data_IF_569786678742
#
_entry.id   IF_569786678742
#
_cell.length_a   1.000
_cell.length_b   1.000
_cell.length_c   1.000
_cell.angle_alpha   90.00
_cell.angle_beta   90.00
_cell.angle_gamma   90.00
#
_symmetry.space_group_name_H-M   'P 1'
#
loop_
_entity.id
_entity.type
_entity.pdbx_description
1 polymer ?
#
# COMPACT_ATOMS: atom_id res chain seq x y z
N UNK A 1 1.90 40.68 -19.68
CA UNK A 1 1.16 40.60 -18.13
C UNK A 1 -0.11 39.88 -18.08
N UNK A 2 -0.96 40.26 -18.82
CA UNK A 2 -2.24 39.80 -18.16
C UNK A 2 -2.53 38.00 -19.03
N UNK A 3 -1.75 37.51 -19.74
CA UNK A 3 -1.35 36.03 -19.95
C UNK A 3 -0.79 35.79 -18.39
N UNK A 4 0.22 36.25 -18.15
CA UNK A 4 0.80 35.72 -16.50
C UNK A 4 -0.10 35.45 -15.56
N UNK A 5 -0.47 36.70 -15.13
CA UNK A 5 -2.00 37.00 -14.52
C UNK A 5 -2.88 35.79 -14.67
N UNK A 6 -3.79 35.93 -15.72
CA UNK A 6 -4.64 34.53 -15.78
C UNK A 6 -3.95 33.34 -15.34
N UNK A 7 -2.38 33.03 -15.75
CA UNK A 7 -1.92 31.63 -15.44
C UNK A 7 -1.80 31.49 -14.12
N UNK A 8 -1.05 32.60 -13.01
CA UNK A 8 -1.22 32.51 -12.03
C UNK A 8 -2.93 32.20 -11.21
N UNK A 9 -3.96 32.93 -11.67
CA UNK A 9 -4.83 32.69 -11.42
C UNK A 9 -5.44 31.31 -11.13
N UNK A 10 -5.27 30.34 -12.57
CA UNK A 10 -5.53 29.22 -13.04
C UNK A 10 -4.89 28.37 -12.15
N UNK A 11 -3.50 28.28 -12.25
CA UNK A 11 -2.84 27.58 -11.12
C UNK A 11 -2.95 27.47 -9.44
N UNK A 12 -3.60 28.98 -9.42
CA UNK A 12 -4.27 29.65 -7.85
C UNK A 12 -5.85 28.43 -7.56
N UNK A 13 -6.53 28.51 -8.77
CA UNK A 13 -7.66 27.47 -8.78
C UNK A 13 -7.80 26.44 -8.83
N UNK A 14 -6.62 25.72 -9.53
CA UNK A 14 -6.29 24.28 -9.29
C UNK A 14 -6.07 23.69 -7.93
N UNK A 15 -5.09 25.00 -7.19
CA UNK A 15 -4.75 24.28 -6.07
C UNK A 15 -5.85 24.33 -5.10
N UNK A 16 -6.48 25.76 -5.07
CA UNK A 16 -8.06 25.60 -4.41
C UNK A 16 -8.72 24.60 -4.52
N UNK A 17 -9.51 24.12 -5.83
CA UNK A 17 -10.04 23.32 -6.19
C UNK A 17 -9.57 21.94 -5.43
N UNK A 18 -8.35 21.56 -5.96
CA UNK A 18 -7.76 20.64 -5.04
C UNK A 18 -7.79 20.34 -3.47
N UNK A 19 -7.63 21.46 -2.86
CA UNK A 19 -7.77 21.39 -1.40
C UNK A 19 -8.99 21.46 -1.22
N UNK A 20 -10.06 21.87 -1.46
CA UNK A 20 -11.56 21.67 -1.19
C UNK A 20 -11.96 20.54 -1.60
N UNK A 21 -11.92 19.71 -2.43
CA UNK A 21 -11.95 18.25 -2.81
C UNK A 21 -11.01 17.46 -1.40
N UNK A 22 -9.59 17.98 -1.66
CA UNK A 22 -9.03 17.00 -0.21
C UNK A 22 -9.96 16.93 0.89
N UNK A 23 -10.17 18.16 1.46
CA UNK A 23 -10.96 18.86 2.40
C UNK A 23 -12.44 17.81 2.64
N UNK A 24 -13.39 17.93 1.74
CA UNK A 24 -14.37 17.27 1.70
C UNK A 24 -14.45 15.52 1.67
N UNK A 25 -13.65 15.13 0.85
CA UNK A 25 -13.19 13.82 0.41
C UNK A 25 -12.49 12.60 1.60
N UNK A 26 -12.04 13.90 2.93
CA UNK A 26 -11.43 13.38 4.08
C UNK A 26 -10.59 12.48 3.97
N UNK A 27 -9.57 12.50 3.05
CA UNK A 27 -8.61 11.77 2.46
C UNK A 27 -7.41 12.33 3.43
N UNK A 28 -7.59 11.34 4.56
CA UNK A 28 -6.66 11.60 5.39
C UNK A 28 -5.14 10.78 5.70
N UNK A 29 -4.12 11.23 4.81
CA UNK A 29 -3.22 10.68 5.58
C UNK A 29 -2.27 9.82 6.50
N UNK A 30 -2.61 8.57 6.11
CA UNK A 30 -2.56 7.48 7.89
C UNK A 30 -0.78 7.00 7.75
N UNK A 31 -0.44 7.29 8.78
CA UNK A 31 1.18 6.80 9.64
C UNK A 31 0.87 5.60 10.11
N UNK A 32 1.88 4.34 9.81
CA UNK A 32 1.97 3.22 10.67
C UNK A 32 2.00 2.98 11.68
N UNK A 33 3.32 4.42 12.70
CA UNK A 33 3.37 4.52 14.38
C UNK A 33 1.45 5.04 14.89
N UNK A 34 0.89 5.68 13.85
CA UNK A 34 -0.49 6.24 14.45
C UNK A 34 -1.94 5.58 13.87
N UNK A 35 -1.69 4.09 13.60
CA UNK A 35 -2.72 3.18 12.62
C UNK A 35 -3.05 2.79 14.37
N UNK A 36 -4.79 3.00 14.22
CA UNK A 36 -5.69 2.20 14.93
C UNK A 36 -6.02 1.06 14.77
N UNK A 37 -5.48 0.07 15.39
CA UNK A 37 -5.65 -1.39 15.22
C UNK A 37 -7.25 -1.66 15.84
N UNK A 38 -7.88 -2.87 15.15
CA UNK A 38 -9.03 -2.83 15.92
C UNK A 38 -9.23 -3.39 17.24
N UNK A 39 -10.13 -3.47 17.54
CA UNK A 39 -10.14 -4.60 19.42
C UNK A 39 -9.61 -5.83 18.73
N UNK A 40 -8.78 -6.30 19.72
CA UNK A 40 -8.60 -7.65 19.42
C UNK A 40 -7.08 -7.64 18.33
N UNK A 41 -7.18 -6.99 17.29
CA UNK A 41 -6.17 -7.28 16.23
C UNK A 41 -4.59 -7.24 17.17
N UNK A 42 -3.79 -8.09 16.85
CA UNK A 42 -2.63 -8.60 17.37
C UNK A 42 -1.45 -8.20 15.97
N UNK A 43 -0.17 -7.49 16.57
CA UNK A 43 1.05 -7.52 15.58
C UNK A 43 1.49 -8.86 15.26
N UNK A 44 1.46 -9.83 14.56
CA UNK A 44 2.32 -10.87 14.71
C UNK A 44 3.48 -10.99 13.86
N UNK A 45 3.92 -9.71 12.95
CA UNK A 45 5.18 -9.32 12.39
C UNK A 45 5.26 -8.18 11.88
N UNK A 46 6.32 -7.67 11.89
CA UNK A 46 7.04 -6.16 11.68
C UNK A 46 8.28 -6.30 11.24
N UNK A 47 8.33 -5.64 9.88
CA UNK A 47 9.73 -5.13 9.36
C UNK A 47 9.20 -3.78 9.00
N UNK A 48 10.92 -3.17 9.52
CA UNK A 48 10.46 -1.35 9.07
C UNK A 48 11.81 -1.10 8.49
N UNK A 49 12.41 -2.14 7.98
CA UNK A 49 13.49 -1.93 6.43
C UNK A 49 12.94 -2.67 5.24
N UNK A 50 11.94 -3.44 5.25
CA UNK A 50 11.58 -4.24 3.91
C UNK A 50 11.63 -3.12 2.65
N UNK A 51 11.00 -3.46 1.34
CA UNK A 51 11.01 -3.07 -0.11
C UNK A 51 10.09 -4.03 -0.16
N UNK A 52 9.07 -3.06 -0.90
CA UNK A 52 7.39 -3.67 -1.46
C UNK A 52 7.67 -3.42 -3.31
N UNK A 53 6.99 -4.25 -3.92
CA UNK A 53 6.85 -4.32 -5.32
C UNK A 53 5.70 -4.82 -5.37
N UNK A 54 4.81 -4.28 -6.24
CA UNK A 54 2.95 -4.20 -6.36
C UNK A 54 3.43 -5.01 -8.19
N UNK A 55 3.31 -6.33 -8.26
CA UNK A 55 3.27 -6.32 -9.37
C UNK A 55 2.25 -6.59 -9.61
N UNK A 56 1.84 -5.92 -11.55
CA UNK A 56 0.39 -5.80 -11.97
C UNK A 56 0.54 -7.31 -12.79
N UNK A 57 -0.63 -7.98 -13.36
CA UNK A 57 -0.94 -8.41 -14.12
C UNK A 57 -0.32 -8.62 -15.78
N UNK A 58 -0.58 -7.29 -16.10
CA UNK A 58 0.01 -7.08 -17.43
C UNK A 58 1.01 -5.83 -17.54
N UNK A 59 1.73 -6.30 -18.25
CA UNK A 59 3.03 -5.41 -18.68
C UNK A 59 4.16 -5.69 -17.70
N UNK A 60 4.63 -7.40 -17.54
CA UNK A 60 5.90 -7.44 -16.54
C UNK A 60 6.92 -7.28 -17.35
N UNK A 61 7.82 -6.39 -16.41
CA UNK A 61 9.20 -5.98 -17.11
C UNK A 61 9.60 -7.59 -17.21
N UNK A 62 10.85 -7.71 -18.59
CA UNK A 62 11.32 -9.03 -18.58
C UNK A 62 12.36 -9.33 -17.55
N UNK A 63 12.92 -8.32 -17.00
CA UNK A 63 13.85 -8.32 -15.57
C UNK A 63 14.09 -7.24 -15.04
N UNK A 64 12.65 -7.45 -13.49
CA UNK A 64 12.76 -6.47 -12.77
C UNK A 64 13.42 -7.23 -11.36
N UNK A 65 14.71 -6.23 -11.14
CA UNK A 65 15.62 -5.99 -9.94
C UNK A 65 15.24 -5.20 -8.92
N UNK A 66 14.74 -5.40 -8.09
CA UNK A 66 14.50 -4.74 -6.78
C UNK A 66 16.12 -4.22 -6.61
N UNK A 67 16.14 -2.76 -6.39
CA UNK A 67 17.50 -2.45 -5.38
C UNK A 67 16.61 -2.39 -4.11
N UNK A 68 17.53 -2.52 -2.94
CA UNK A 68 16.77 -2.93 -1.74
C UNK A 68 17.31 -1.66 -1.12
N UNK A 69 16.11 -0.54 -1.30
CA UNK A 69 16.78 0.88 -1.01
C UNK A 69 16.00 1.07 0.64
N UNK A 70 15.44 -0.01 1.36
CA UNK A 70 14.52 -0.02 2.57
C UNK A 70 13.99 1.15 2.30
N UNK A 71 12.82 1.13 1.78
CA UNK A 71 12.15 2.42 1.99
C UNK A 71 10.58 2.09 2.55
N UNK A 72 10.13 0.33 2.55
CA UNK A 72 9.24 0.32 3.32
C UNK A 72 9.35 -0.05 4.37
N UNK A 73 8.09 0.15 5.48
CA UNK A 73 7.75 -0.92 6.04
C UNK A 73 6.41 -1.55 6.37
N UNK A 74 6.60 -2.90 6.64
CA UNK A 74 5.75 -3.85 6.83
C UNK A 74 4.64 -4.93 7.97
N UNK A 75 3.77 -4.15 8.41
CA UNK A 75 3.50 -4.98 9.51
C UNK A 75 2.15 -5.98 9.34
N UNK A 76 2.37 -7.12 9.42
CA UNK A 76 1.40 -7.81 9.36
C UNK A 76 0.61 -8.83 11.04
N UNK A 77 -0.53 -8.63 10.76
CA UNK A 77 -1.42 -8.79 12.17
C UNK A 77 -1.93 -9.95 11.46
N UNK A 78 -3.24 -10.53 12.24
CA UNK A 78 -3.90 -11.72 12.57
C UNK A 78 -5.19 -11.08 11.51
N UNK A 79 -5.43 -10.11 11.29
CA UNK A 79 -6.33 -9.42 9.74
C UNK A 79 -5.76 -9.19 8.60
N UNK A 80 -4.52 -8.67 9.21
CA UNK A 80 -4.02 -7.79 7.77
C UNK A 80 -2.66 -7.33 7.67
N UNK A 81 -2.10 -6.95 6.53
CA UNK A 81 -0.69 -6.55 6.39
C UNK A 81 -1.24 -5.03 5.56
N UNK A 82 -0.18 -4.04 6.71
CA UNK A 82 -0.31 -2.79 6.85
C UNK A 82 0.71 -2.20 5.72
N UNK A 83 1.23 -1.71 4.41
CA UNK A 83 2.33 -1.71 3.80
C UNK A 83 2.74 0.04 4.43
N UNK A 84 3.53 0.64 4.40
CA UNK A 84 4.26 2.15 4.71
C UNK A 84 5.38 2.40 3.55
N UNK A 85 5.18 3.47 3.34
CA UNK A 85 6.72 4.06 1.97
C UNK A 85 7.19 5.60 3.16
N UNK A 86 7.98 5.21 3.13
CA UNK A 86 9.31 6.15 4.02
C UNK A 86 8.80 7.76 3.05
N UNK A 87 8.19 8.71 3.85
CA UNK A 87 7.47 10.01 3.45
C UNK A 87 8.82 11.01 3.65
N UNK A 88 9.04 12.28 2.77
CA UNK A 88 9.66 12.62 3.07
C UNK A 88 10.18 13.42 4.88
N UNK A 89 9.08 13.06 5.84
CA UNK A 89 9.73 13.37 7.35
C UNK A 89 10.35 12.20 7.86
N UNK A 90 10.45 11.16 7.17
CA UNK A 90 11.06 9.25 7.79
C UNK A 90 10.14 8.97 8.10
N UNK A 91 8.95 9.32 8.24
CA UNK A 91 7.89 8.52 8.82
C UNK A 91 6.72 7.50 7.79
N UNK A 92 6.81 6.46 8.03
CA UNK A 92 5.89 5.48 7.23
C UNK A 92 4.46 5.91 6.97
N UNK A 93 4.25 6.37 5.83
CA UNK A 93 3.01 6.56 5.55
C UNK A 93 1.89 5.35 4.65
N UNK A 94 1.14 4.82 5.15
CA UNK A 94 0.31 3.77 5.15
C UNK A 94 0.20 4.10 3.26
N UNK A 95 0.20 3.49 2.76
CA UNK A 95 0.37 3.38 0.99
C UNK A 95 -0.87 2.49 1.01
N UNK A 96 -1.06 0.79 1.29
CA UNK A 96 -1.34 -0.23 0.58
C UNK A 96 -1.92 -0.80 2.28
N UNK A 97 -2.98 -1.16 2.03
CA UNK A 97 -3.62 -2.48 3.48
C UNK A 97 -4.33 -3.43 2.41
N UNK A 98 -3.66 -4.81 3.21
CA UNK A 98 -3.85 -6.10 3.00
C UNK A 98 -4.93 -6.44 3.65
N UNK A 99 -6.06 -7.09 3.16
CA UNK A 99 -6.96 -8.06 3.78
C UNK A 99 -7.49 -9.35 3.81
N UNK A 100 -6.98 -9.68 4.72
CA UNK A 100 -6.86 -11.54 4.93
C UNK A 100 -8.25 -12.34 5.04
N UNK A 101 -8.79 -11.85 6.19
CA UNK A 101 -9.87 -12.81 6.54
C UNK A 101 -11.66 -12.11 5.99
N UNK A 102 -11.85 -10.43 6.96
CA UNK A 102 -12.90 -10.53 6.35
C UNK A 102 -12.47 -9.29 5.06
N UNK A 103 -12.78 -9.09 4.09
CA UNK A 103 -12.75 -8.32 2.87
C UNK A 103 -12.81 -7.37 3.25
N UNK A 104 -13.06 -5.88 3.93
CA UNK A 104 -13.83 -4.57 3.96
C UNK A 104 -14.53 -3.84 2.70
N UNK A 105 -15.57 -3.33 2.95
CA UNK A 105 -16.26 -2.53 2.28
C UNK A 105 -15.20 -2.27 0.68
N UNK A 106 -14.03 -1.29 1.64
CA UNK A 106 -13.27 -0.67 1.01
C UNK A 106 -12.68 -1.35 -0.42
N UNK A 107 -11.93 -2.55 0.27
CA UNK A 107 -11.16 -3.82 -0.79
C UNK A 107 -12.58 -4.56 -1.42
N UNK A 108 -13.49 -4.65 -1.77
CA UNK A 108 -14.65 -4.53 -2.44
C UNK A 108 -15.06 -3.25 -3.74
N UNK A 109 -14.19 -2.21 -3.83
CA UNK A 109 -14.81 -1.30 -4.53
C UNK A 109 -13.26 -1.22 -5.32
N UNK A 110 -14.11 -0.98 -6.56
CA UNK A 110 -13.15 -0.62 -8.00
C UNK A 110 -11.87 0.40 -7.30
N UNK A 111 -11.38 1.36 -6.29
CA UNK A 111 -10.73 2.56 -5.87
C UNK A 111 -10.20 1.90 -5.32
N UNK A 112 -10.27 0.87 -4.28
CA UNK A 112 -9.80 -0.39 -3.16
C UNK A 112 -9.89 1.41 -1.65
N UNK A 113 -10.67 2.24 -1.89
CA UNK A 113 -10.48 3.45 -0.82
C UNK A 113 -9.68 4.55 -1.25
N UNK A 114 -9.19 4.37 -2.71
CA UNK A 114 -7.99 5.50 -2.35
C UNK A 114 -8.01 6.50 -2.31
N UNK A 115 -9.24 7.20 -3.02
CA UNK A 115 -9.93 8.62 -2.92
C UNK A 115 -10.57 8.95 -1.72
N UNK A 116 -10.68 7.98 -1.07
CA UNK A 116 -11.83 8.19 0.24
C UNK A 116 -10.33 7.93 1.77
N UNK A 117 -10.03 7.00 1.74
CA UNK A 117 -8.87 6.60 2.81
C UNK A 117 -7.29 7.17 2.72
N UNK A 118 -6.88 7.79 1.08
CA UNK A 118 -5.94 8.11 0.86
C UNK A 118 -4.88 7.16 0.82
N UNK A 119 -5.40 5.28 1.09
CA UNK A 119 -4.37 4.35 0.89
C UNK A 119 -5.22 3.35 -0.08
N UNK A 120 -4.81 2.34 -0.91
CA UNK A 120 -5.54 1.13 -1.20
C UNK A 120 -5.58 -0.20 -0.83
N UNK A 121 -6.50 -0.46 -0.63
CA UNK A 121 -7.03 -1.67 0.23
C UNK A 121 -7.30 -2.72 -0.97
N UNK A 122 -6.79 -4.06 -0.42
CA UNK A 122 -6.11 -4.95 -1.34
C UNK A 122 -7.07 -6.31 -0.58
N UNK A 123 -7.78 -7.15 -0.92
CA UNK A 123 -8.15 -8.82 -0.68
C UNK A 123 -7.01 -9.31 -0.76
N UNK A 124 -6.04 -10.28 0.00
CA UNK A 124 -5.51 -11.39 0.01
C UNK A 124 -5.99 -12.61 0.04
N UNK A 125 -5.58 -13.45 -0.66
CA UNK A 125 -5.13 -14.74 0.30
C UNK A 125 -4.56 -15.20 1.55
N UNK A 126 -5.11 -16.01 2.48
CA UNK A 126 -3.90 -16.32 3.53
C UNK A 126 -2.79 -17.22 3.19
N UNK A 127 -3.09 -17.88 2.12
CA UNK A 127 -1.67 -18.58 1.79
C UNK A 127 -0.37 -16.99 1.34
N UNK A 128 0.68 -17.25 2.29
CA UNK A 128 1.50 -16.93 1.90
C UNK A 128 2.97 -17.73 1.38
N UNK A 129 3.33 -17.03 -0.10
CA UNK A 129 4.51 -18.39 -0.57
C UNK A 129 5.92 -17.58 -0.54
N UNK A 130 6.69 -18.01 0.31
CA UNK A 130 8.35 -17.54 0.67
C UNK A 130 8.90 -17.88 -0.15
N UNK A 131 9.70 -16.85 -0.87
CA UNK A 131 10.86 -17.37 -2.34
C UNK A 131 12.36 -16.69 -1.37
N UNK A 132 12.28 -17.29 -0.04
CA UNK A 132 13.42 -17.42 0.77
C UNK A 132 15.07 -18.32 0.00
N UNK A 133 15.28 -18.81 -1.14
CA UNK A 133 16.05 -19.28 -1.91
C UNK A 133 16.35 -17.92 -3.03
N UNK A 134 15.64 -17.34 -3.35
CA UNK A 134 16.38 -16.69 -4.65
C UNK A 134 16.79 -15.05 -3.79
N UNK A 135 17.78 -14.78 -5.04
CA UNK A 135 18.42 -13.20 -4.05
C UNK A 135 17.96 -11.75 -5.24
N UNK A 136 17.48 -10.90 -4.54
CA UNK A 136 17.13 -10.81 -3.11
C UNK A 136 16.25 -12.01 -2.72
N UNK A 137 16.05 -12.20 -0.92
CA UNK A 137 14.45 -13.39 -0.82
C UNK A 137 13.72 -12.67 -0.60
N UNK A 138 12.03 -13.07 -0.85
CA UNK A 138 11.07 -12.25 -0.86
C UNK A 138 10.05 -13.00 -0.09
N UNK A 139 9.10 -12.58 0.22
CA UNK A 139 7.55 -12.99 0.65
C UNK A 139 6.38 -12.68 -0.60
N UNK A 140 5.83 -13.78 -1.09
CA UNK A 140 4.73 -12.96 -2.16
C UNK A 140 3.11 -13.43 -1.42
N UNK A 141 2.32 -12.45 -1.48
CA UNK A 141 1.22 -12.45 -1.40
C UNK A 141 0.18 -12.14 -2.71
N UNK A 142 -0.86 -13.38 -3.06
CA UNK A 142 -1.65 -13.30 -4.04
C UNK A 142 -3.27 -12.59 -3.52
N UNK A 143 -3.26 -11.06 -4.57
CA UNK A 143 -4.72 -11.11 -4.58
C UNK A 143 -5.53 -11.61 -4.69
N UNK A 144 -6.88 -12.03 -4.17
CA UNK A 144 -7.91 -12.46 -4.05
C UNK A 144 -8.40 -12.88 -6.07
N UNK A 145 -8.50 -13.46 -6.92
CA UNK A 145 -8.93 -13.32 -7.95
C UNK A 145 -10.42 -12.93 -8.19
N UNK A 146 -11.41 -13.21 -7.03
CA UNK A 146 -12.49 -12.50 -6.88
C UNK A 146 -13.20 -11.33 -6.75
N UNK A 147 -12.07 -10.39 -6.14
CA UNK A 147 -12.21 -9.19 -5.82
C UNK A 147 -11.94 -7.92 -6.88
N UNK A 148 -13.03 -7.05 -7.10
CA UNK A 148 -12.21 -5.81 -8.03
C UNK A 148 -10.70 -5.41 -7.29
N UNK A 149 -10.16 -4.95 -8.72
CA UNK A 149 -9.36 -3.97 -7.99
C UNK A 149 -9.26 -2.79 -9.53
N UNK A 150 -9.15 -1.48 -9.22
CA UNK A 150 -8.52 -1.23 -10.32
C UNK A 150 -7.07 -1.08 -10.67
N UNK A 151 -6.40 -1.60 -9.55
CA UNK A 151 -5.24 -1.75 -9.75
C UNK A 151 -4.90 -4.14 -9.83
N UNK A 152 -4.95 -4.11 -11.45
CA UNK A 152 -4.81 -5.49 -11.81
C UNK A 152 -3.58 -6.05 -10.85
N UNK A 153 -3.64 -6.74 -10.37
CA UNK A 153 -2.07 -6.88 -9.13
C UNK A 153 -2.20 -8.41 -9.50
N UNK A 154 -0.88 -8.66 -9.81
CA UNK A 154 -0.70 -10.51 -9.77
C UNK A 154 -0.18 -10.75 -8.46
N UNK A 155 1.02 -10.27 -7.65
CA UNK A 155 1.43 -10.62 -6.50
C UNK A 155 1.54 -8.85 -5.64
N UNK A 156 2.05 -9.48 -4.77
CA UNK A 156 2.57 -8.66 -3.78
C UNK A 156 3.77 -9.05 -3.11
N UNK A 157 5.26 -7.97 -3.87
CA UNK A 157 6.20 -9.11 -2.95
C UNK A 157 7.16 -8.05 -2.43
N UNK A 158 7.57 -8.85 -1.16
CA UNK A 158 8.05 -8.40 0.25
C UNK A 158 9.26 -8.74 -0.06
N UNK A 159 10.21 -7.72 -0.13
CA UNK A 159 12.18 -8.50 -0.10
C UNK A 159 12.12 -8.19 1.52
N UNK A 160 12.68 -8.39 2.25
CA UNK A 160 12.88 -8.77 3.56
C UNK A 160 14.06 -9.97 3.88
N UNK A 161 14.87 -9.78 5.11
CA UNK A 161 16.15 -10.36 5.45
C UNK A 161 15.19 -11.12 6.13
N UNK A 162 14.25 -10.77 7.14
CA UNK A 162 13.28 -11.76 8.58
C UNK A 162 12.48 -12.41 7.44
N UNK A 163 12.26 -12.72 6.12
CA UNK A 163 11.40 -13.23 5.72
C UNK A 163 10.76 -14.95 6.04
N UNK A 164 11.36 -15.16 7.09
CA UNK A 164 11.30 -16.88 7.33
C UNK A 164 10.56 -16.59 8.76
N UNK A 165 10.23 -15.39 8.96
CA UNK A 165 9.69 -14.95 10.30
C UNK A 165 8.59 -14.66 9.88
N UNK A 166 7.85 -14.41 8.71
CA UNK A 166 6.51 -13.70 8.09
C UNK A 166 5.61 -15.07 8.59
N UNK A 167 4.40 -14.47 9.18
CA UNK A 167 3.01 -14.86 9.98
C UNK A 167 1.95 -14.09 9.07
N UNK A 168 0.53 -14.40 8.92
CA UNK A 168 -0.78 -14.82 8.69
C UNK A 168 -1.76 -15.35 9.62
N UNK A 169 -2.79 -15.24 9.79
CA UNK A 169 -3.57 -16.06 10.56
C UNK A 169 -4.54 -16.05 9.71
#
# INVERSE_FOLDING_TARGET
MTAMLIFVAACAGIVALGWIVSKFTGAKTRFLDAWAYAPGETVLWRDDGADVVIVPRLGGAVSMRPVRLHRWAVVATDRRVLLGNKALGGRQMVRYVLETAEVGADAQRLDGGLLTRGFSTLGIAKSVTPHLDLHPPYVALTPQPDLPSSTNVAEVRIYTDSGAGFRLA
#
